data_IF_878854226877
#
_entry.id   IF_878854226877
#
_cell.length_a   1.000
_cell.length_b   1.000
_cell.length_c   1.000
_cell.angle_alpha   90.00
_cell.angle_beta   90.00
_cell.angle_gamma   90.00
#
_symmetry.space_group_name_H-M   'P 1'
#
loop_
_entity.id
_entity.type
_entity.pdbx_description
1 polymer ?
#
# COMPACT_ATOMS: atom_id res chain seq x y z
N UNK A 1 8.55 -29.40 -36.11
CA UNK A 1 9.41 -28.03 -36.67
C UNK A 1 9.24 -26.66 -35.54
N UNK A 2 10.45 -26.02 -34.98
CA UNK A 2 9.93 -24.76 -34.37
C UNK A 2 9.72 -23.97 -35.21
N UNK A 3 8.75 -22.99 -34.75
CA UNK A 3 8.30 -21.98 -35.30
C UNK A 3 9.52 -20.73 -34.46
N UNK A 4 10.39 -20.56 -35.93
CA UNK A 4 11.02 -19.47 -35.61
C UNK A 4 10.26 -18.02 -36.63
N UNK A 5 10.58 -16.85 -36.17
CA UNK A 5 10.47 -15.31 -37.20
C UNK A 5 11.71 -14.73 -37.42
N UNK A 6 11.74 -14.01 -37.96
CA UNK A 6 12.83 -13.11 -38.14
C UNK A 6 12.29 -11.43 -37.70
N UNK A 7 13.71 -10.50 -37.67
CA UNK A 7 13.42 -9.54 -36.74
C UNK A 7 14.66 -9.10 -36.98
N UNK A 8 14.63 -7.49 -37.35
CA UNK A 8 16.32 -6.74 -37.99
C UNK A 8 16.69 -7.59 -38.61
N UNK A 9 16.64 -8.67 -39.67
CA UNK A 9 17.92 -9.38 -40.41
C UNK A 9 18.14 -10.58 -39.16
N UNK A 10 18.00 -11.03 -38.12
CA UNK A 10 17.59 -12.28 -37.46
C UNK A 10 16.80 -13.12 -36.86
N UNK A 11 17.12 -14.14 -36.70
CA UNK A 11 16.08 -15.22 -36.77
C UNK A 11 16.07 -15.26 -35.38
N UNK A 12 14.65 -15.71 -34.44
CA UNK A 12 14.76 -15.87 -33.20
C UNK A 12 13.51 -16.70 -33.02
N UNK A 13 13.83 -17.59 -31.71
CA UNK A 13 12.94 -18.87 -31.35
C UNK A 13 12.43 -18.76 -30.45
N UNK A 14 10.71 -18.58 -29.88
CA UNK A 14 10.20 -18.45 -29.21
C UNK A 14 10.58 -19.30 -28.39
N UNK A 15 10.41 -19.10 -27.05
CA UNK A 15 10.34 -19.45 -26.15
C UNK A 15 9.40 -20.88 -25.48
N UNK A 16 9.55 -21.74 -25.41
CA UNK A 16 8.61 -22.70 -25.13
C UNK A 16 7.26 -22.53 -24.38
N UNK A 17 6.16 -22.92 -24.12
CA UNK A 17 4.92 -23.12 -23.32
C UNK A 17 5.98 -23.07 -21.72
N UNK A 18 6.31 -24.51 -22.40
CA UNK A 18 7.32 -24.77 -20.73
C UNK A 18 8.00 -24.31 -20.07
N UNK A 19 8.90 -23.26 -20.60
CA UNK A 19 10.00 -22.29 -20.51
C UNK A 19 9.00 -20.85 -19.74
N UNK A 20 7.89 -20.46 -20.40
CA UNK A 20 7.09 -19.20 -20.05
C UNK A 20 6.16 -19.92 -18.64
N UNK A 21 5.81 -21.14 -18.66
CA UNK A 21 5.25 -21.81 -17.33
C UNK A 21 5.80 -21.87 -16.40
N UNK A 22 7.41 -22.15 -16.40
CA UNK A 22 8.75 -22.35 -15.03
C UNK A 22 8.57 -20.91 -14.72
N UNK A 23 8.76 -19.40 -15.64
CA UNK A 23 8.78 -18.59 -15.62
C UNK A 23 7.79 -17.62 -14.28
N UNK A 24 6.33 -18.34 -14.91
CA UNK A 24 5.28 -17.80 -14.10
C UNK A 24 4.99 -18.40 -12.63
N UNK A 25 5.34 -19.69 -12.81
CA UNK A 25 5.20 -20.11 -11.53
C UNK A 25 6.62 -19.95 -10.58
N UNK A 26 7.84 -19.61 -10.95
CA UNK A 26 8.91 -18.75 -9.86
C UNK A 26 8.22 -17.04 -9.95
N UNK A 27 8.13 -16.32 -10.61
CA UNK A 27 7.58 -15.02 -10.19
C UNK A 27 6.61 -15.20 -9.01
N UNK A 28 5.31 -16.23 -9.60
CA UNK A 28 4.35 -16.25 -8.51
C UNK A 28 4.85 -16.28 -7.56
N UNK A 29 5.80 -17.51 -7.30
CA UNK A 29 6.33 -17.61 -5.76
C UNK A 29 7.51 -16.60 -5.44
N UNK A 30 8.17 -16.33 -6.11
CA UNK A 30 8.88 -15.09 -5.15
C UNK A 30 8.00 -13.85 -5.05
N UNK A 31 7.06 -13.01 -5.58
CA UNK A 31 6.25 -12.42 -5.28
C UNK A 31 5.50 -12.32 -4.30
N UNK A 32 4.97 -13.81 -3.86
CA UNK A 32 4.14 -14.33 -2.78
C UNK A 32 5.19 -14.71 -1.24
N UNK A 33 6.71 -14.63 -1.83
CA UNK A 33 7.40 -14.77 -0.79
C UNK A 33 7.73 -13.36 -0.05
N UNK A 34 7.87 -12.54 -1.30
CA UNK A 34 8.09 -10.64 -0.65
C UNK A 34 7.16 -10.47 0.10
N UNK A 35 5.75 -10.54 -0.86
CA UNK A 35 4.39 -10.34 -0.43
C UNK A 35 4.28 -10.88 1.10
N UNK A 36 4.57 -11.78 1.19
CA UNK A 36 4.41 -12.70 2.77
C UNK A 36 5.91 -11.93 4.28
N UNK A 37 6.32 -11.31 3.69
CA UNK A 37 7.49 -10.60 4.31
C UNK A 37 6.27 -9.57 5.55
N UNK A 38 5.26 -9.04 5.08
CA UNK A 38 4.61 -7.99 5.38
C UNK A 38 3.92 -8.20 6.53
N UNK A 39 3.49 -9.58 6.87
CA UNK A 39 3.12 -9.60 8.16
C UNK A 39 4.33 -9.53 9.37
N UNK A 40 5.86 -10.21 8.91
CA UNK A 40 6.26 -10.01 9.43
C UNK A 40 6.96 -8.70 9.62
N UNK A 41 6.83 -7.64 9.60
CA UNK A 41 6.98 -6.23 9.70
C UNK A 41 6.19 -5.34 10.13
N UNK A 42 5.26 -6.09 9.90
CA UNK A 42 4.00 -5.55 10.66
C UNK A 42 3.25 -6.06 11.74
N UNK A 43 3.55 -6.69 12.28
CA UNK A 43 3.12 -7.89 13.20
C UNK A 43 3.46 -6.53 14.55
N UNK A 44 5.11 -6.48 14.82
CA UNK A 44 5.47 -5.82 15.76
C UNK A 44 5.21 -5.35 16.67
N UNK A 45 5.05 -4.04 15.10
CA UNK A 45 4.32 -2.59 15.27
C UNK A 45 2.69 -2.61 15.53
N UNK A 46 2.08 -3.46 15.43
CA UNK A 46 0.50 -3.62 15.83
C UNK A 46 0.66 -3.87 17.11
N UNK A 47 1.69 -4.89 17.54
CA UNK A 47 1.87 -5.77 18.63
C UNK A 47 1.40 -4.87 20.02
N UNK A 48 2.95 -3.66 19.47
CA UNK A 48 3.39 -2.53 20.58
C UNK A 48 1.96 -1.57 20.42
N UNK A 49 1.63 -1.11 19.06
CA UNK A 49 0.77 -0.22 19.10
C UNK A 49 -0.27 -0.18 20.50
N UNK A 50 -0.99 -1.69 20.21
CA UNK A 50 -1.81 -1.96 21.00
C UNK A 50 -1.52 -1.98 22.41
N UNK A 51 -0.65 -2.39 22.74
CA UNK A 51 -0.01 -2.48 24.37
C UNK A 51 -0.29 -1.22 24.93
N UNK A 52 0.84 -0.43 24.16
CA UNK A 52 0.54 0.76 24.72
C UNK A 52 -0.75 1.72 24.81
N UNK A 53 -1.54 1.65 24.54
CA UNK A 53 -2.85 2.13 23.83
C UNK A 53 -4.06 2.22 24.97
N UNK A 54 -4.14 0.95 25.80
CA UNK A 54 -5.26 0.78 26.43
C UNK A 54 -5.47 1.19 27.75
N UNK A 55 -4.68 1.67 28.56
CA UNK A 55 -4.79 2.36 29.83
C UNK A 55 -5.14 3.57 30.48
N UNK A 56 -5.09 4.40 29.09
CA UNK A 56 -4.76 6.27 28.94
C UNK A 56 -6.33 6.78 28.70
N UNK A 57 -7.36 7.30 30.13
CA UNK A 57 -8.18 7.79 30.24
C UNK A 57 -7.81 9.31 29.48
N UNK A 58 -7.00 9.83 29.57
CA UNK A 58 -6.45 11.07 29.09
C UNK A 58 -6.84 11.52 27.48
N UNK A 59 -6.21 10.26 26.73
CA UNK A 59 -6.98 10.68 25.83
C UNK A 59 -8.68 10.54 25.27
N UNK A 60 -9.37 9.50 26.15
CA UNK A 60 -10.72 9.85 25.59
C UNK A 60 -10.93 11.49 25.70
N UNK A 61 -11.07 12.43 27.04
CA UNK A 61 -11.35 13.65 27.51
C UNK A 61 -10.48 14.66 25.95
N UNK A 62 -9.66 14.28 25.89
CA UNK A 62 -8.71 15.50 24.94
C UNK A 62 -9.37 14.82 23.54
N UNK A 63 -9.89 13.48 22.96
CA UNK A 63 -9.85 13.05 22.16
C UNK A 63 -11.49 13.76 21.91
N UNK A 64 -12.55 13.55 22.60
CA UNK A 64 -13.87 14.17 22.37
C UNK A 64 -13.48 15.58 22.79
N UNK A 65 -13.01 16.52 23.16
CA UNK A 65 -12.60 17.80 23.17
C UNK A 65 -12.42 18.19 21.54
N UNK A 66 -11.32 17.27 20.77
CA UNK A 66 -10.63 17.52 19.84
C UNK A 66 -11.65 17.71 18.59
N UNK A 67 -12.65 16.68 18.52
CA UNK A 67 -13.92 17.01 17.60
C UNK A 67 -14.82 17.89 17.40
N UNK A 68 -14.72 18.81 18.78
CA UNK A 68 -15.60 20.38 19.07
C UNK A 68 -14.55 20.82 18.60
N UNK A 69 -13.49 21.34 19.26
CA UNK A 69 -12.02 22.31 18.33
C UNK A 69 -11.95 22.16 17.17
N UNK A 70 -12.01 20.67 16.67
CA UNK A 70 -11.92 21.19 15.18
C UNK A 70 -12.72 21.47 14.30
N UNK A 71 -13.81 21.53 14.92
CA UNK A 71 -15.65 21.65 14.20
C UNK A 71 -15.56 20.49 13.22
N UNK A 72 -15.47 19.39 13.31
CA UNK A 72 -15.67 18.45 12.69
C UNK A 72 -17.11 18.04 13.21
N UNK A 73 -17.82 17.69 14.26
CA UNK A 73 -19.11 18.23 14.52
C UNK A 73 -19.76 18.61 14.07
N UNK A 74 -19.53 19.80 13.44
CA UNK A 74 -20.38 21.00 12.89
C UNK A 74 -20.31 20.58 11.39
N UNK A 75 -19.48 19.48 10.89
CA UNK A 75 -19.12 18.96 9.37
C UNK A 75 -19.95 17.73 9.14
N UNK A 76 -20.92 17.24 10.60
CA UNK A 76 -21.55 16.11 10.75
C UNK A 76 -20.90 14.82 11.28
N UNK A 77 -19.42 14.74 11.66
CA UNK A 77 -18.57 14.06 11.92
C UNK A 77 -18.97 13.06 13.24
N UNK A 78 -19.39 12.30 13.42
CA UNK A 78 -20.28 11.37 14.20
C UNK A 78 -19.02 10.61 14.69
N UNK A 79 -18.82 9.87 15.94
CA UNK A 79 -18.30 9.39 16.74
C UNK A 79 -19.36 7.95 17.19
N UNK A 80 -18.50 6.98 16.65
CA UNK A 80 -19.68 5.58 16.45
C UNK A 80 -19.18 4.24 17.65
N UNK A 81 -19.52 3.78 17.78
CA UNK A 81 -19.32 2.95 18.60
C UNK A 81 -18.85 1.63 17.76
N UNK A 82 -17.47 0.55 17.71
CA UNK A 82 -17.15 -0.29 16.58
C UNK A 82 -17.83 -1.51 16.57
N UNK A 83 -18.73 -2.05 17.29
CA UNK A 83 -19.05 -2.96 17.42
C UNK A 83 -18.69 -4.04 16.30
N UNK A 84 -19.26 -3.89 15.15
CA UNK A 84 -18.51 -4.77 14.22
C UNK A 84 -17.59 -4.89 13.90
N UNK A 85 -16.56 -4.07 14.42
CA UNK A 85 -15.11 -4.49 14.49
C UNK A 85 -14.75 -5.72 15.82
N UNK A 86 -15.17 -5.79 16.28
CA UNK A 86 -15.78 -6.87 17.74
C UNK A 86 -15.53 -8.31 16.71
N UNK A 87 -16.56 -8.57 15.97
CA UNK A 87 -17.21 -9.58 15.67
C UNK A 87 -17.00 -10.09 14.47
N UNK A 88 -15.80 -9.25 13.82
CA UNK A 88 -15.42 -10.00 12.33
C UNK A 88 -14.11 -10.25 12.90
N UNK A 89 -13.35 -10.36 13.74
CA UNK A 89 -11.93 -10.64 13.92
C UNK A 89 -11.52 -9.97 15.05
N UNK A 90 -10.94 -10.53 16.21
CA UNK A 90 -10.74 -9.83 17.37
C UNK A 90 -9.04 -9.55 17.35
N UNK A 91 -8.12 -10.20 16.21
CA UNK A 91 -7.04 -10.46 16.15
C UNK A 91 -6.79 -8.87 14.52
N UNK A 92 -7.50 -8.40 14.40
CA UNK A 92 -7.21 -8.04 13.02
C UNK A 92 -8.04 -6.57 13.38
N UNK A 93 -9.09 -6.48 13.77
CA UNK A 93 -10.05 -5.14 13.98
C UNK A 93 -10.24 -4.81 15.77
N UNK A 94 -9.75 -5.07 16.79
CA UNK A 94 -9.99 -5.19 17.59
C UNK A 94 -9.61 -3.82 18.52
N UNK A 95 -8.50 -3.14 17.60
CA UNK A 95 -7.97 -2.13 18.11
C UNK A 95 -8.02 -0.67 17.17
N UNK A 96 -8.37 -1.16 15.98
CA UNK A 96 -8.43 0.26 15.19
C UNK A 96 -9.67 0.94 15.06
N UNK A 97 -9.54 2.03 15.06
CA UNK A 97 -10.61 2.87 14.85
C UNK A 97 -10.66 2.66 12.90
N UNK A 98 -11.79 3.59 12.58
CA UNK A 98 -11.47 3.74 11.40
C UNK A 98 -12.82 5.07 11.01
N UNK A 99 -12.06 6.04 10.18
CA UNK A 99 -13.16 6.98 9.23
C UNK A 99 -13.61 6.02 8.19
N UNK A 100 -14.83 6.67 8.40
CA UNK A 100 -16.17 6.14 7.02
C UNK A 100 -16.37 7.54 6.27
N UNK A 101 -15.72 7.77 5.29
CA UNK A 101 -16.18 8.83 4.25
C UNK A 101 -17.52 8.94 4.21
N UNK A 102 -18.21 8.17 4.08
CA UNK A 102 -19.48 8.08 2.81
C UNK A 102 -20.48 8.61 4.23
N UNK A 103 -20.91 8.27 5.28
CA UNK A 103 -21.63 8.43 6.33
C UNK A 103 -21.18 9.51 7.62
N UNK A 104 -19.54 9.76 7.21
CA UNK A 104 -18.72 10.45 8.06
C UNK A 104 -18.46 10.19 9.68
N UNK A 105 -18.37 9.07 9.69
CA UNK A 105 -18.18 8.65 10.85
C UNK A 105 -16.99 7.92 11.34
N UNK A 106 -16.48 8.37 12.83
CA UNK A 106 -15.34 7.29 13.30
C UNK A 106 -15.30 6.61 14.53
N UNK A 107 -15.58 5.13 13.38
CA UNK A 107 -15.92 4.22 14.45
C UNK A 107 -14.60 3.39 15.45
N UNK A 108 -14.94 3.58 16.55
CA UNK A 108 -14.23 3.43 17.52
C UNK A 108 -14.46 2.32 18.74
N UNK A 109 -13.32 2.21 19.49
CA UNK A 109 -13.99 1.29 20.68
C UNK A 109 -14.04 2.53 21.42
N UNK A 110 -15.68 2.74 22.09
CA UNK A 110 -15.86 4.26 22.67
C UNK A 110 -14.81 3.79 24.39
N UNK A 111 -15.07 2.12 24.65
CA UNK A 111 -14.96 2.15 26.04
C UNK A 111 -13.25 2.76 26.28
N UNK A 112 -12.48 2.51 25.24
CA UNK A 112 -10.61 2.40 25.13
C UNK A 112 -10.38 3.25 24.03
N UNK A 113 -10.70 4.51 24.29
CA UNK A 113 -10.26 5.48 23.25
C UNK A 113 -9.11 5.40 23.25
N UNK A 114 -8.44 5.50 22.04
CA UNK A 114 -6.83 5.71 22.20
C UNK A 114 -6.36 6.42 21.12
N UNK A 115 -5.14 6.80 21.02
CA UNK A 115 -4.49 7.45 19.81
C UNK A 115 -5.09 7.65 18.50
N UNK A 116 -5.32 6.39 18.16
CA UNK A 116 -5.99 6.23 16.95
C UNK A 116 -7.35 6.64 16.95
N UNK A 117 -8.24 7.66 17.47
CA UNK A 117 -9.33 8.17 17.18
C UNK A 117 -8.49 10.06 17.14
N UNK A 118 -7.52 9.96 17.26
CA UNK A 118 -6.92 10.78 16.97
C UNK A 118 -6.48 11.06 15.53
N UNK A 119 -6.33 10.27 15.27
CA UNK A 119 -5.58 9.81 13.84
C UNK A 119 -6.91 9.35 12.87
N UNK A 120 -7.73 9.07 13.42
CA UNK A 120 -9.23 8.77 12.21
C UNK A 120 -9.91 10.33 12.35
N UNK A 121 -9.23 11.34 13.18
CA UNK A 121 -9.91 12.54 13.02
C UNK A 121 -8.80 13.61 12.26
N UNK A 122 -7.88 13.01 11.84
CA UNK A 122 -7.07 13.74 11.27
C UNK A 122 -7.26 13.35 9.69
N UNK A 123 -8.06 11.73 9.30
CA UNK A 123 -8.35 11.38 7.97
C UNK A 123 -9.64 12.22 7.91
N UNK A 124 -10.66 12.34 8.88
CA UNK A 124 -11.79 13.59 8.49
C UNK A 124 -11.42 14.95 8.11
N UNK A 125 -10.59 15.21 9.14
CA UNK A 125 -9.81 16.62 8.13
C UNK A 125 -9.21 16.13 6.83
N UNK A 126 -8.72 15.36 6.53
CA UNK A 126 -8.32 15.33 5.00
C UNK A 126 -9.40 15.71 4.16
N UNK A 127 -10.14 14.81 4.73
CA UNK A 127 -11.78 14.43 3.52
C UNK A 127 -12.33 15.88 3.77
N UNK A 128 -12.43 16.76 4.75
CA UNK A 128 -13.48 17.52 5.15
C UNK A 128 -12.98 19.46 4.90
N UNK A 129 -11.59 19.08 5.16
CA UNK A 129 -11.07 20.52 5.59
C UNK A 129 -9.37 20.17 4.27
N UNK A 130 -9.44 20.92 3.31
CA UNK A 130 -8.01 20.85 2.21
C UNK A 130 -8.28 20.06 1.14
N UNK A 131 -8.09 20.22 0.09
CA UNK A 131 -7.51 20.06 -1.33
C UNK A 131 -6.87 19.10 -0.91
N UNK A 132 -5.85 19.54 -0.42
CA UNK A 132 -4.51 18.03 -0.89
C UNK A 132 -4.90 17.27 -0.29
N UNK A 133 -5.41 16.86 1.17
CA UNK A 133 -6.03 15.91 1.79
C UNK A 133 -6.91 15.25 0.93
N UNK A 134 -7.85 15.57 0.90
CA UNK A 134 -9.24 15.11 -0.42
C UNK A 134 -9.04 14.90 -1.70
N UNK A 135 -7.75 15.34 -2.13
CA UNK A 135 -7.16 14.29 -3.16
C UNK A 135 -6.31 13.21 -3.04
N UNK A 136 -5.66 13.37 -1.95
CA UNK A 136 -4.81 12.03 -1.54
C UNK A 136 -5.91 10.85 -1.17
N UNK A 137 -6.65 11.28 -0.30
CA UNK A 137 -7.74 10.24 -0.43
C UNK A 137 -8.43 9.75 -1.17
N UNK A 138 -8.64 10.33 -2.43
CA UNK A 138 -9.41 9.91 -3.58
C UNK A 138 -8.61 9.17 -4.22
N UNK A 139 -7.47 9.21 -3.96
CA UNK A 139 -6.39 8.77 -5.07
C UNK A 139 -5.76 7.55 -4.32
N UNK A 140 -6.04 6.65 -3.10
CA UNK A 140 -5.38 5.65 -2.22
C UNK A 140 -6.08 4.36 -2.96
N UNK A 141 -6.98 4.59 -3.18
CA UNK A 141 -8.08 3.05 -4.30
C UNK A 141 -7.52 3.17 -5.25
N UNK A 142 -7.29 3.90 -6.68
CA UNK A 142 -6.66 4.05 -7.79
C UNK A 142 -5.62 3.93 -7.94
N UNK A 143 -4.90 4.20 -6.83
CA UNK A 143 -3.50 3.81 -6.62
C UNK A 143 -2.79 2.62 -6.11
N UNK A 144 -3.69 1.63 -5.64
CA UNK A 144 -3.78 0.52 -5.21
C UNK A 144 -4.41 -0.46 -6.34
N UNK A 145 -5.16 -0.30 -7.14
CA UNK A 145 -5.59 -0.75 -8.28
C UNK A 145 -4.43 -0.72 -9.58
N UNK A 146 -3.60 0.33 -9.35
CA UNK A 146 -2.72 0.54 -11.17
C UNK A 146 -1.60 -0.54 -10.36
N UNK A 147 -1.58 -0.46 -9.16
CA UNK A 147 -0.54 -1.29 -8.48
C UNK A 147 -0.43 -2.83 -8.76
N UNK A 148 -2.20 -3.41 -8.60
CA UNK A 148 -2.12 -4.46 -9.02
C UNK A 148 -2.40 -4.40 -10.45
N UNK A 149 -2.44 -3.91 -11.44
CA UNK A 149 -2.75 -3.45 -12.86
C UNK A 149 -0.67 -4.21 -13.46
N UNK A 150 0.02 -3.30 -12.23
CA UNK A 150 1.03 -3.02 -12.68
C UNK A 150 1.82 -4.89 -12.25
N UNK A 151 1.24 -5.52 -11.17
CA UNK A 151 1.23 -6.83 -11.32
C UNK A 151 1.20 -8.23 -12.47
N UNK A 152 -0.32 -7.55 -12.74
CA UNK A 152 -0.85 -8.16 -14.23
C UNK A 152 0.18 -8.09 -15.51
N UNK A 153 0.29 -6.65 -15.60
CA UNK A 153 1.56 -6.35 -16.75
C UNK A 153 2.66 -6.99 -16.70
N UNK A 154 2.92 -7.03 -15.39
CA UNK A 154 4.86 -8.04 -15.43
C UNK A 154 4.65 -9.17 -15.40
N UNK A 155 3.58 -10.42 -15.41
CA UNK A 155 3.68 -11.64 -15.24
C UNK A 155 2.61 -11.87 -16.91
N UNK A 156 1.93 -11.21 -17.37
CA UNK A 156 1.39 -11.47 -18.66
C UNK A 156 1.90 -10.79 -19.58
N UNK A 157 2.55 -9.60 -19.75
CA UNK A 157 2.69 -8.81 -20.94
C UNK A 157 4.14 -9.34 -21.91
N UNK A 158 3.68 -10.09 -23.18
CA UNK A 158 4.70 -10.22 -23.80
C UNK A 158 6.21 -9.65 -23.73
N UNK A 159 7.06 -9.87 -23.67
CA UNK A 159 8.50 -9.98 -23.70
C UNK A 159 8.92 -10.34 -25.29
N UNK A 160 9.47 -8.44 -25.61
CA UNK A 160 10.17 -8.72 -27.02
C UNK A 160 11.70 -9.20 -27.20
N UNK A 161 11.95 -9.27 -28.19
CA UNK A 161 13.53 -9.56 -28.51
C UNK A 161 14.18 -8.33 -28.10
N UNK A 162 15.41 -8.02 -27.08
CA UNK A 162 16.02 -6.98 -27.15
C UNK A 162 16.33 -5.93 -27.90
N UNK A 163 16.37 -6.26 -28.94
CA UNK A 163 16.84 -5.77 -30.21
C UNK A 163 15.36 -5.50 -31.30
N UNK A 164 14.17 -5.47 -30.78
CA UNK A 164 12.95 -4.93 -31.33
C UNK A 164 12.67 -3.52 -30.89
N UNK A 165 12.20 -2.83 -31.69
CA UNK A 165 11.84 -1.04 -31.95
C UNK A 165 10.64 -1.61 -30.21
N UNK A 166 11.15 -0.44 -29.31
CA UNK A 166 10.48 -0.05 -28.11
C UNK A 166 9.67 0.60 -28.07
N UNK A 167 7.87 0.03 -27.63
CA UNK A 167 6.58 0.64 -27.80
C UNK A 167 6.64 1.10 -25.99
N UNK A 168 5.23 2.13 -25.90
CA UNK A 168 4.73 2.61 -24.83
C UNK A 168 4.81 1.19 -23.88
N UNK A 169 3.86 0.25 -24.28
CA UNK A 169 3.86 -1.15 -23.13
C UNK A 169 5.01 -1.46 -22.80
N UNK A 170 6.27 -1.68 -23.51
CA UNK A 170 7.41 -2.22 -23.30
C UNK A 170 7.94 -1.18 -22.58
N UNK A 171 8.12 0.00 -22.21
CA UNK A 171 8.42 1.06 -21.33
C UNK A 171 7.70 0.72 -19.60
N UNK A 172 6.10 0.52 -20.05
CA UNK A 172 5.44 0.77 -19.23
C UNK A 172 5.77 -0.91 -17.92
N UNK A 173 6.27 -2.14 -19.03
CA UNK A 173 6.53 -3.53 -18.62
C UNK A 173 7.58 -3.31 -17.72
N UNK A 174 8.83 -2.75 -18.73
CA UNK A 174 10.60 -2.34 -17.83
C UNK A 174 10.27 -1.80 -16.93
N UNK A 175 9.41 -0.86 -16.85
CA UNK A 175 9.26 0.30 -15.12
C UNK A 175 7.76 -0.07 -14.02
N UNK A 176 7.29 -1.28 -14.53
CA UNK A 176 6.25 -1.80 -13.72
C UNK A 176 6.52 -1.80 -11.86
N UNK A 177 7.49 -2.30 -11.50
CA UNK A 177 7.50 -2.40 -10.19
C UNK A 177 7.74 -0.66 -9.46
N UNK A 178 8.60 0.00 -10.14
CA UNK A 178 8.43 1.70 -10.22
C UNK A 178 7.34 2.30 -10.27
N UNK A 179 6.75 2.43 -10.76
CA UNK A 179 4.85 2.49 -10.91
C UNK A 179 4.01 1.89 -10.25
N UNK A 180 4.21 0.56 -9.79
CA UNK A 180 3.43 0.34 -8.45
C UNK A 180 3.72 0.60 -7.13
N UNK A 181 5.20 1.26 -7.32
CA UNK A 181 5.73 1.48 -5.84
C UNK A 181 5.07 3.32 -5.77
N UNK A 182 5.09 4.08 -7.02
CA UNK A 182 4.80 5.00 -6.40
C UNK A 182 3.69 5.72 -6.92
N UNK A 183 2.83 4.39 -7.27
CA UNK A 183 0.92 4.31 -7.41
C UNK A 183 0.69 4.38 -5.93
N UNK A 184 1.45 3.76 -5.09
CA UNK A 184 0.98 3.67 -3.50
C UNK A 184 1.10 4.61 -2.68
N UNK A 185 2.46 5.71 -3.35
CA UNK A 185 2.78 7.15 -2.22
C UNK A 185 1.67 8.08 -1.84
N UNK A 186 0.61 7.85 -2.66
CA UNK A 186 -0.84 8.76 -1.80
C UNK A 186 -1.82 7.85 -1.12
N UNK A 187 -1.38 7.10 -0.76
CA UNK A 187 -1.27 6.14 0.59
C UNK A 187 -0.97 6.29 1.74
N UNK A 188 0.55 6.61 1.42
CA UNK A 188 1.85 6.47 2.39
C UNK A 188 1.55 8.27 2.80
N UNK A 189 1.29 9.17 2.21
CA UNK A 189 1.29 10.88 2.34
C UNK A 189 0.00 11.05 2.61
N UNK A 190 -0.76 10.22 2.70
CA UNK A 190 -2.32 10.56 3.32
C UNK A 190 -2.31 9.89 4.87
N UNK A 191 -1.75 9.11 4.59
CA UNK A 191 -1.78 8.47 6.56
C UNK A 191 -0.90 9.22 7.24
N UNK A 192 0.32 9.92 6.47
CA UNK A 192 1.04 11.09 7.09
C UNK A 192 0.43 12.19 7.60
N UNK A 193 0.19 12.71 6.43
CA UNK A 193 -1.25 13.82 6.89
C UNK A 193 -2.09 13.48 7.91
N UNK A 194 -2.91 12.59 7.59
CA UNK A 194 -3.93 12.13 8.91
C UNK A 194 -3.02 12.22 10.48
N UNK A 195 -1.96 11.41 10.36
CA UNK A 195 -1.41 11.53 12.17
C UNK A 195 -0.62 13.09 12.26
N UNK A 196 -0.28 13.74 11.20
CA UNK A 196 0.03 15.13 11.58
C UNK A 196 -1.55 15.93 12.13
N UNK A 197 -2.16 15.74 11.72
CA UNK A 197 -3.01 16.33 12.09
C UNK A 197 -4.10 15.84 12.59
N UNK A 198 -3.85 14.73 13.71
CA UNK A 198 -4.23 13.98 14.72
C UNK A 198 -3.68 14.50 15.87
N UNK A 199 -1.69 14.86 15.78
CA UNK A 199 -0.87 15.21 16.71
C UNK A 199 -1.36 16.60 16.53
N UNK A 200 -1.56 17.05 15.96
CA UNK A 200 -2.02 18.98 15.88
C UNK A 200 -3.12 19.24 16.95
N UNK A 201 -4.20 18.04 16.74
CA UNK A 201 -5.53 18.50 17.10
C UNK A 201 -4.99 17.88 18.59
N UNK A 202 -4.26 17.01 19.33
CA UNK A 202 -4.01 16.70 20.36
C UNK A 202 -3.53 17.62 21.11
N UNK A 203 -2.27 18.69 20.46
CA UNK A 203 -2.11 19.52 21.23
C UNK A 203 -3.30 20.36 21.75
N UNK A 204 -4.03 20.89 20.29
CA UNK A 204 -4.96 22.23 20.98
C UNK A 204 -5.66 21.25 21.81
N UNK A 205 -6.09 20.61 22.19
CA UNK A 205 -6.49 20.03 23.38
C UNK A 205 -6.05 20.19 24.96
N UNK A 206 -5.03 20.33 24.77
CA UNK A 206 -4.09 20.52 25.85
C UNK A 206 -3.52 19.14 26.39
N UNK A 207 -3.36 18.15 25.20
CA UNK A 207 -2.73 16.51 26.03
C UNK A 207 -1.16 17.36 26.34
N UNK A 208 -1.26 16.40 27.31
CA UNK A 208 0.29 16.53 27.91
C UNK A 208 1.73 15.95 27.01
N UNK A 209 2.64 17.02 26.86
CA UNK A 209 4.00 16.95 25.80
C UNK A 209 4.56 15.30 26.08
N UNK A 210 4.56 14.55 26.95
CA UNK A 210 4.78 13.23 27.00
C UNK A 210 4.14 12.36 26.01
N UNK A 211 2.90 12.62 26.40
CA UNK A 211 1.62 11.67 25.60
C UNK A 211 2.07 12.04 23.72
N UNK A 212 1.77 13.35 23.71
CA UNK A 212 2.04 13.89 22.31
C UNK A 212 3.23 13.11 21.78
N UNK A 213 4.14 13.28 22.69
CA UNK A 213 6.36 12.63 22.16
C UNK A 213 6.18 11.05 22.03
N UNK A 214 4.46 10.07 22.97
CA UNK A 214 4.81 8.98 22.68
C UNK A 214 3.96 8.73 21.02
N UNK A 215 2.68 9.85 21.17
CA UNK A 215 1.85 9.09 20.01
C UNK A 215 2.73 10.07 18.81
N UNK A 216 3.26 11.00 18.35
CA UNK A 216 4.58 11.12 17.09
C UNK A 216 5.00 9.89 17.17
N UNK A 217 6.08 9.02 17.59
CA UNK A 217 7.01 7.90 18.02
C UNK A 217 5.96 6.58 17.34
N UNK A 218 4.35 6.36 17.49
CA UNK A 218 3.90 5.79 17.31
C UNK A 218 3.46 5.68 15.78
N UNK A 219 2.36 6.94 15.55
CA UNK A 219 2.44 7.10 14.33
C UNK A 219 3.54 7.35 13.50
N UNK A 220 5.21 7.35 13.49
CA UNK A 220 6.25 7.36 12.75
C UNK A 220 6.01 5.69 12.35
N UNK A 221 6.03 5.12 12.94
CA UNK A 221 5.77 3.50 13.20
C UNK A 221 5.25 2.70 12.43
N UNK A 222 3.57 3.19 13.06
CA UNK A 222 2.61 2.53 11.91
C UNK A 222 2.66 3.40 10.29
N UNK A 223 3.14 4.81 9.87
CA UNK A 223 4.36 5.34 8.81
C UNK A 223 4.96 4.20 8.29
N UNK A 224 5.67 4.11 8.53
CA UNK A 224 7.04 3.00 8.58
C UNK A 224 6.46 1.78 7.75
N UNK A 225 5.30 0.86 8.07
CA UNK A 225 4.34 0.33 7.89
C UNK A 225 3.90 0.11 6.48
N UNK A 226 3.51 1.39 6.09
CA UNK A 226 2.59 2.03 5.09
C UNK A 226 3.40 1.89 3.82
N UNK A 227 5.13 2.54 3.91
CA UNK A 227 5.78 3.39 3.41
C UNK A 227 6.82 1.38 2.68
N UNK A 228 6.50 0.78 3.71
CA UNK A 228 6.99 -0.80 3.75
C UNK A 228 6.06 -1.69 2.71
N UNK A 229 4.92 -0.96 2.95
CA UNK A 229 3.54 -1.85 1.70
C UNK A 229 3.93 -1.20 0.43
N UNK A 230 4.08 0.21 0.44
CA UNK A 230 4.60 0.36 -1.06
C UNK A 230 5.56 -0.39 -1.94
N UNK A 231 7.13 -0.03 -0.73
CA UNK A 231 8.40 -0.44 -1.13
C UNK A 231 8.17 -2.41 -1.70
N UNK A 232 7.59 -2.83 -0.70
CA UNK A 232 7.31 -4.86 -1.23
C UNK A 232 6.24 -4.37 -2.51
N UNK A 233 5.02 -3.82 -2.69
CA UNK A 233 4.60 -4.23 -4.00
C UNK A 233 5.23 -4.12 -4.63
N UNK A 234 6.14 -2.44 -4.93
CA UNK A 234 6.89 -2.27 -6.03
C UNK A 234 8.09 -3.23 -6.45
N UNK A 235 8.97 -3.93 -5.59
CA UNK A 235 9.68 -4.79 -5.28
C UNK A 235 9.03 -6.33 -5.95
N UNK A 236 8.20 -6.48 -5.18
CA UNK A 236 6.82 -7.69 -5.99
C UNK A 236 7.09 -8.04 -7.36
N UNK A 237 6.51 -6.83 -7.58
CA UNK A 237 5.96 -6.53 -8.77
C UNK A 237 7.55 -6.31 -10.05
N UNK A 238 8.31 -5.51 -9.44
CA UNK A 238 9.49 -5.82 -10.41
C UNK A 238 10.34 -6.97 -10.77
N UNK A 239 10.42 -8.22 -9.36
CA UNK A 239 10.88 -9.19 -9.62
C UNK A 239 10.25 -10.34 -10.80
N UNK A 240 8.83 -9.95 -10.44
CA UNK A 240 8.01 -10.64 -11.40
C UNK A 240 8.39 -10.53 -12.26
N UNK A 241 8.59 -9.65 -13.60
CA UNK A 241 8.72 -9.03 -14.39
C UNK A 241 9.92 -9.30 -15.09
N UNK A 242 11.32 -9.28 -13.88
CA UNK A 242 12.42 -9.76 -14.30
C UNK A 242 12.54 -10.78 -14.60
N UNK A 243 11.71 -11.57 -13.97
CA UNK A 243 11.80 -13.10 -13.89
C UNK A 243 11.30 -13.56 -15.22
N UNK A 244 9.98 -13.30 -15.49
CA UNK A 244 9.01 -13.41 -16.62
C UNK A 244 9.65 -13.31 -17.86
N UNK A 245 11.00 -11.95 -18.12
CA UNK A 245 11.77 -11.50 -18.90
C UNK A 245 12.76 -12.46 -18.96
N UNK A 246 13.26 -12.95 -18.31
CA UNK A 246 14.01 -14.13 -18.57
C UNK A 246 13.44 -15.41 -18.77
N UNK A 247 12.31 -15.65 -18.66
CA UNK A 247 11.92 -17.21 -19.45
C UNK A 247 11.00 -16.94 -20.54
N UNK A 248 10.56 -15.66 -20.70
CA UNK A 248 9.61 -15.50 -21.89
C UNK A 248 10.09 -14.74 -23.07
N UNK A 249 11.57 -13.99 -23.08
CA UNK A 249 12.34 -13.25 -23.76
C UNK A 249 12.57 -14.86 -25.27
N UNK A 250 11.91 -14.42 -26.31
CA UNK A 250 12.70 -15.00 -27.26
C UNK A 250 14.06 -15.39 -27.45
N UNK A 251 14.75 -15.93 -28.00
CA UNK A 251 16.36 -16.61 -28.39
C UNK A 251 16.84 -16.35 -29.83
N UNK A 252 17.71 -15.28 -29.73
CA UNK A 252 18.17 -15.29 -30.79
C UNK A 252 19.42 -16.11 -30.96
N UNK A 253 18.65 -16.78 -32.63
CA UNK A 253 19.84 -18.07 -33.10
C UNK A 253 20.90 -17.39 -33.48
N UNK A 254 22.25 -18.01 -32.97
CA UNK A 254 23.70 -18.16 -33.45
C UNK A 254 23.91 -18.48 -34.72
N UNK A 255 24.23 -18.10 -35.78
CA UNK A 255 24.88 -18.57 -36.90
C UNK A 255 25.40 -19.61 -36.78
N UNK A 256 26.56 -20.01 -35.65
CA UNK A 256 26.76 -21.44 -35.32
C UNK A 256 26.09 -22.78 -35.49
N UNK A 257 24.24 -22.28 -34.74
CA UNK A 257 23.67 -23.20 -34.44
C UNK A 257 22.68 -23.73 -35.15
N UNK A 258 22.98 -22.90 -36.91
CA UNK A 258 22.42 -23.35 -38.05
C UNK A 258 22.99 -24.69 -38.76
N UNK A 259 24.00 -24.98 -38.18
CA UNK A 259 24.67 -25.68 -39.03
C UNK A 259 24.53 -27.67 -38.32
N UNK A 260 23.50 -27.53 -37.31
CA UNK A 260 23.45 -28.88 -36.83
C UNK A 260 22.18 -29.46 -36.87
#
# INVERSE_FOLDING_TARGET
MVNSFYYDGNQYIPRTQSDSSKGFILASLVSSAIMGTLPAFSKPFSTQLVKEHYDNYLYKDAFEKSIKVSGLDKKGVQIAPAQFLKDRSPEFFGQNACYNTENKKILINTDKISIAGFHEAGHALNDLKGISGKLLSKMRWPGRAVAGLMGYVALFQRTKPKEAPRDKMDFIKDNCGKIAFVSMLPTVLEEGMASYKGVKLARKTGLAEPLIKNMKKLYAKALLTYAGHAVVAGLAVGASSMIMDYFSRPKKIKDEDIFY
#
